data_IF_425339466524
#
_entry.id   IF_425339466524
#
_cell.length_a   1.000
_cell.length_b   1.000
_cell.length_c   1.000
_cell.angle_alpha   90.00
_cell.angle_beta   90.00
_cell.angle_gamma   90.00
#
_symmetry.space_group_name_H-M   'P 1'
#
loop_
_entity.id
_entity.type
_entity.pdbx_description
1 polymer ?
#
# COMPACT_ATOMS: atom_id res chain seq x y z
N UNK A 1 -0.42 -5.42 -1.06
CA UNK A 1 -1.55 -5.04 -0.73
C UNK A 1 -2.14 -4.90 -2.69
N UNK A 2 -1.98 -4.43 -3.46
CA UNK A 2 -2.77 -4.42 -4.82
C UNK A 2 -3.41 -5.98 -4.79
N UNK A 3 -2.81 -6.74 -4.79
CA UNK A 3 -2.96 -8.67 -5.08
C UNK A 3 -4.67 -8.39 -3.94
N UNK A 4 -4.50 -8.01 -2.91
CA UNK A 4 -5.57 -8.62 -2.29
C UNK A 4 -6.67 -7.59 -2.39
N UNK A 5 -6.31 -6.28 -3.11
CA UNK A 5 -7.16 -5.33 -3.83
C UNK A 5 -8.10 -6.01 -5.05
N UNK A 6 -6.92 -6.49 -6.02
CA UNK A 6 -7.52 -6.92 -6.84
C UNK A 6 -8.61 -8.10 -7.03
N UNK A 7 -8.20 -9.18 -5.65
CA UNK A 7 -8.38 -10.22 -5.46
C UNK A 7 -10.29 -9.84 -4.67
N UNK A 8 -10.15 -9.13 -3.74
CA UNK A 8 -11.30 -8.41 -2.86
C UNK A 8 -12.52 -7.89 -4.13
N UNK A 9 -11.97 -7.22 -5.07
CA UNK A 9 -12.80 -6.43 -6.00
C UNK A 9 -13.43 -7.49 -7.18
N UNK A 10 -12.82 -8.76 -7.33
CA UNK A 10 -12.93 -9.86 -8.02
C UNK A 10 -14.38 -10.67 -7.17
N UNK A 11 -14.14 -10.61 -5.86
CA UNK A 11 -15.17 -11.27 -4.81
C UNK A 11 -16.26 -10.09 -4.67
N UNK A 12 -15.87 -8.93 -4.88
CA UNK A 12 -17.26 -8.35 -4.71
C UNK A 12 -17.94 -7.71 -6.14
N UNK A 13 -17.47 -7.94 -7.37
CA UNK A 13 -17.95 -8.15 -8.32
C UNK A 13 -18.90 -8.91 -8.32
N UNK A 14 -18.71 -10.52 -8.00
CA UNK A 14 -19.90 -11.39 -7.39
C UNK A 14 -20.79 -11.60 -7.21
N UNK A 15 -20.50 -10.78 -6.08
CA UNK A 15 -21.67 -10.54 -4.62
C UNK A 15 -22.83 -9.30 -5.42
N UNK A 16 -21.95 -8.23 -6.41
CA UNK A 16 -22.96 -7.21 -6.93
C UNK A 16 -23.85 -8.46 -8.17
N UNK A 17 -23.16 -8.74 -8.67
CA UNK A 17 -23.47 -10.01 -9.87
C UNK A 17 -24.53 -10.98 -9.25
N UNK A 18 -24.42 -11.20 -8.35
CA UNK A 18 -25.55 -12.19 -7.50
C UNK A 18 -26.80 -11.00 -7.00
N UNK A 19 -26.47 -10.07 -6.51
CA UNK A 19 -27.81 -9.13 -6.29
C UNK A 19 -28.40 -9.09 -6.94
N UNK A 20 -27.84 -8.42 -8.08
CA UNK A 20 -28.58 -7.81 -9.34
C UNK A 20 -29.41 -9.12 -10.06
N UNK A 21 -28.84 -10.28 -10.01
CA UNK A 21 -29.70 -11.37 -10.60
C UNK A 21 -30.95 -11.97 -9.84
N UNK A 22 -30.58 -11.56 -8.87
CA UNK A 22 -31.65 -12.19 -7.57
C UNK A 22 -32.59 -11.22 -7.58
N UNK A 23 -32.37 -9.58 -7.66
CA UNK A 23 -33.22 -8.44 -7.58
C UNK A 23 -33.74 -8.44 -8.79
N UNK A 24 -33.17 -9.32 -10.23
CA UNK A 24 -34.00 -9.12 -11.30
C UNK A 24 -34.81 -10.47 -11.80
N UNK A 25 -34.79 -11.80 -10.85
CA UNK A 25 -35.48 -12.76 -10.33
C UNK A 25 -36.90 -12.53 -10.00
N UNK A 26 -36.90 -11.91 -8.72
CA UNK A 26 -37.46 -12.01 -7.70
C UNK A 26 -37.99 -10.53 -7.32
N UNK A 27 -39.16 -9.42 -7.25
CA UNK A 27 -39.42 -8.49 -7.56
C UNK A 27 -39.38 -8.14 -5.88
N UNK A 28 -39.18 -9.07 -5.13
CA UNK A 28 -39.71 -9.03 -3.39
C UNK A 28 -38.40 -9.31 -2.42
N UNK A 29 -36.71 -9.32 -3.05
CA UNK A 29 -36.11 -10.23 -2.75
C UNK A 29 -34.87 -8.74 -2.91
N UNK A 30 -34.68 -9.09 -1.53
CA UNK A 30 -33.67 -8.04 -1.57
C UNK A 30 -31.97 -8.84 -0.65
N UNK A 31 -30.94 -8.51 -1.22
CA UNK A 31 -29.79 -9.04 -0.86
C UNK A 31 -28.93 -7.97 -0.09
N UNK A 32 -28.98 -8.16 1.11
CA UNK A 32 -28.21 -6.98 2.36
C UNK A 32 -26.42 -7.58 1.99
N UNK A 33 -25.54 -7.15 1.70
CA UNK A 33 -24.11 -7.01 1.18
C UNK A 33 -23.24 -5.83 1.60
N UNK A 34 -23.95 -4.66 2.19
CA UNK A 34 -23.26 -3.68 2.85
C UNK A 34 -22.27 -3.56 3.66
N UNK A 35 -21.74 -4.45 4.44
CA UNK A 35 -20.53 -4.58 4.86
C UNK A 35 -19.61 -5.13 4.41
N UNK A 36 -19.91 -5.77 3.52
CA UNK A 36 -18.66 -6.56 2.44
C UNK A 36 -18.52 -5.58 1.64
N UNK A 37 -19.46 -4.64 0.88
CA UNK A 37 -18.98 -3.78 -0.17
C UNK A 37 -18.15 -2.53 0.36
N UNK A 38 -18.39 -2.37 1.76
CA UNK A 38 -18.01 -0.95 2.66
C UNK A 38 -16.22 -1.58 2.70
N UNK A 39 -16.29 -2.72 3.29
CA UNK A 39 -14.88 -3.14 3.65
C UNK A 39 -14.01 -3.49 2.80
N UNK A 40 -14.48 -3.88 1.56
CA UNK A 40 -13.69 -4.21 0.03
C UNK A 40 -13.62 -3.01 -0.50
N UNK A 41 -14.09 -2.11 -0.42
CA UNK A 41 -13.78 0.46 -0.79
C UNK A 41 -13.09 0.52 -0.15
N UNK A 42 -12.83 0.22 1.18
CA UNK A 42 -12.02 0.39 2.17
C UNK A 42 -10.52 -0.16 2.03
N UNK A 43 -10.37 -0.95 1.93
CA UNK A 43 -9.18 -1.97 0.97
C UNK A 43 -8.68 -1.63 -0.32
N UNK A 44 -9.56 -1.11 -1.45
CA UNK A 44 -9.16 -0.44 -2.53
C UNK A 44 -8.61 1.06 -2.26
N UNK A 45 -8.74 1.74 -1.27
CA UNK A 45 -8.71 3.00 -0.98
C UNK A 45 -7.43 2.43 -0.36
N UNK A 46 -6.86 2.02 0.73
CA UNK A 46 -5.73 1.97 1.43
C UNK A 46 -4.79 1.22 0.56
N UNK A 47 -4.86 0.75 -0.37
CA UNK A 47 -4.18 -0.29 -1.11
C UNK A 47 -3.57 1.40 -1.99
N UNK A 48 -4.73 1.84 -2.82
CA UNK A 48 -4.02 3.30 -3.57
C UNK A 48 -3.58 3.53 -2.97
N UNK A 49 -3.76 4.26 -1.75
CA UNK A 49 -2.77 5.04 -0.73
C UNK A 49 -1.37 4.23 -0.16
N UNK A 50 -1.34 3.30 -0.27
CA UNK A 50 0.07 2.55 -0.05
C UNK A 50 1.05 2.57 -0.85
N UNK A 51 0.28 2.73 -2.20
CA UNK A 51 0.81 2.66 -3.48
C UNK A 51 1.33 3.56 -3.94
N UNK A 52 0.18 4.93 -3.73
CA UNK A 52 0.78 6.24 -4.02
C UNK A 52 1.66 6.86 -2.90
N UNK A 53 2.20 6.44 -2.05
CA UNK A 53 3.06 7.26 -0.78
C UNK A 53 4.17 6.33 -1.13
N UNK A 54 4.51 5.03 -0.81
CA UNK A 54 5.82 4.22 -1.19
C UNK A 54 6.18 4.66 -3.00
N UNK A 55 5.03 4.25 -3.51
CA UNK A 55 5.36 4.43 -5.28
C UNK A 55 6.03 5.44 -5.57
N UNK A 56 5.63 6.84 -5.05
CA UNK A 56 5.60 7.66 -5.12
C UNK A 56 7.11 8.22 -4.48
N UNK A 57 7.09 7.61 -3.57
CA UNK A 57 9.16 7.75 -2.91
C UNK A 57 9.84 6.90 -3.27
N UNK A 58 9.38 6.15 -4.17
CA UNK A 58 10.99 5.03 -4.64
C UNK A 58 11.06 5.66 -6.26
N UNK A 59 9.79 6.23 -6.79
CA UNK A 59 9.85 6.83 -8.19
C UNK A 59 10.90 8.00 -7.93
N UNK A 60 10.56 8.80 -7.33
CA UNK A 60 11.09 10.85 -6.32
C UNK A 60 13.14 10.16 -6.22
N UNK A 61 12.94 8.86 -5.69
CA UNK A 61 14.31 8.24 -5.20
C UNK A 61 15.04 8.01 -6.39
N UNK A 62 14.24 7.15 -7.31
CA UNK A 62 14.97 6.73 -8.97
C UNK A 62 15.13 7.70 -9.73
N UNK A 63 14.10 8.71 -9.82
CA UNK A 63 14.30 9.37 -11.08
C UNK A 63 15.31 11.21 -10.47
N UNK A 64 15.40 11.38 -8.85
CA UNK A 64 16.42 12.21 -8.59
C UNK A 64 16.82 11.88 -7.31
N UNK A 65 17.96 11.16 -7.91
CA UNK A 65 18.96 10.68 -6.45
C UNK A 65 19.64 11.60 -5.70
N UNK A 66 19.97 12.79 -6.34
CA UNK A 66 20.93 13.76 -6.11
C UNK A 66 19.70 15.02 -5.18
N UNK A 67 18.34 14.64 -4.88
CA UNK A 67 17.53 15.98 -4.62
C UNK A 67 18.13 16.04 -3.06
N UNK A 68 18.13 17.58 -2.90
CA UNK A 68 18.21 18.17 -1.55
C UNK A 68 16.92 18.05 -1.47
N UNK A 69 16.13 17.33 0.04
CA UNK A 69 14.51 17.34 0.40
C UNK A 69 15.29 18.13 1.64
N UNK A 70 14.66 19.50 1.82
CA UNK A 70 14.50 20.38 3.22
C UNK A 70 13.52 18.99 4.27
N UNK A 71 14.44 19.36 5.36
CA UNK A 71 13.85 18.79 6.68
C UNK A 71 12.07 18.54 6.90
N UNK A 72 11.41 19.41 6.80
CA UNK A 72 9.93 19.14 6.81
C UNK A 72 9.42 18.79 5.81
N UNK A 73 10.05 18.27 4.43
CA UNK A 73 9.46 17.36 3.48
C UNK A 73 10.09 16.17 3.93
N UNK A 74 11.17 15.40 4.47
CA UNK A 74 11.50 14.27 4.67
C UNK A 74 10.52 14.15 5.93
N UNK A 75 10.30 15.02 7.11
CA UNK A 75 9.07 14.70 7.97
C UNK A 75 7.52 14.20 7.37
N UNK A 76 7.42 15.05 6.48
CA UNK A 76 5.88 14.49 5.44
C UNK A 76 5.95 13.73 5.41
N UNK A 77 6.78 12.79 4.43
CA UNK A 77 7.39 11.29 4.20
C UNK A 77 7.08 10.48 5.39
N UNK A 78 8.22 10.80 6.24
CA UNK A 78 7.38 9.84 7.87
C UNK A 78 6.37 9.71 8.20
N UNK A 79 5.74 11.11 8.71
CA UNK A 79 4.72 10.77 9.04
C UNK A 79 3.38 10.37 7.71
N UNK A 80 3.28 10.43 6.57
CA UNK A 80 2.88 9.96 5.59
C UNK A 80 2.56 8.51 5.52
N UNK A 81 3.96 7.41 5.79
CA UNK A 81 4.15 6.37 5.79
C UNK A 81 3.80 5.66 6.99
N UNK A 82 3.76 6.61 8.44
CA UNK A 82 3.14 6.01 9.42
C UNK A 82 1.22 6.32 9.16
N UNK A 83 0.76 7.21 8.57
CA UNK A 83 -0.48 7.11 8.45
C UNK A 83 -1.25 6.08 7.55
N UNK A 84 -0.39 5.54 6.54
CA UNK A 84 -0.85 4.55 6.10
C UNK A 84 -0.41 3.76 6.07
N UNK A 85 0.22 2.93 7.01
CA UNK A 85 0.71 1.87 7.58
C UNK A 85 -0.16 1.71 8.80
N UNK A 86 -1.09 2.56 9.27
CA UNK A 86 -1.99 2.56 10.16
C UNK A 86 -3.34 1.72 10.19
N UNK A 87 -3.77 2.95 8.35
CA UNK A 87 -4.62 2.46 7.86
C UNK A 87 -4.97 1.36 7.13
N UNK A 88 -3.69 0.97 7.03
CA UNK A 88 -3.55 -0.62 6.82
C UNK A 88 -3.73 -1.72 7.56
N UNK A 89 -2.95 -1.69 8.46
CA UNK A 89 -3.23 -1.77 10.28
C UNK A 89 -4.82 -2.10 10.62
N UNK A 90 -5.56 -1.22 10.02
CA UNK A 90 -6.98 -0.87 10.47
C UNK A 90 -7.99 -1.14 9.57
N UNK A 91 -7.52 -1.66 8.22
CA UNK A 91 -8.08 -2.60 7.24
C UNK A 91 -7.96 -3.82 7.52
N UNK A 92 -6.66 -4.26 7.65
CA UNK A 92 -6.55 -5.75 7.69
C UNK A 92 -7.23 -6.06 8.86
N UNK A 93 -7.43 -5.65 9.89
CA UNK A 93 -8.13 -5.97 11.27
C UNK A 93 -9.91 -6.13 10.86
N UNK A 94 -10.13 -5.02 10.30
CA UNK A 94 -11.69 -5.13 9.83
C UNK A 94 -11.87 -5.82 8.76
N UNK A 95 -11.09 -5.94 7.75
CA UNK A 95 -11.23 -7.03 6.71
C UNK A 95 -11.83 -8.34 7.23
N UNK A 96 -10.91 -8.44 8.27
CA UNK A 96 -10.50 -10.23 8.84
C UNK A 96 -11.62 -10.65 9.62
N UNK A 97 -12.38 -8.79 10.29
CA UNK A 97 -12.98 -8.97 11.38
C UNK A 97 -14.62 -9.54 10.45
N UNK A 98 -14.87 -8.59 9.20
CA UNK A 98 -15.98 -8.77 8.64
C UNK A 98 -15.81 -10.34 7.32
N UNK A 99 -14.83 -10.29 7.36
CA UNK A 99 -14.63 -12.08 6.56
C UNK A 99 -15.01 -13.13 7.67
N UNK A 100 -14.68 -13.04 8.61
CA UNK A 100 -14.76 -14.10 9.87
C UNK A 100 -16.22 -14.23 10.60
N UNK A 101 -16.85 -12.78 10.73
CA UNK A 101 -18.28 -12.71 11.19
C UNK A 101 -19.07 -12.47 10.29
N UNK A 102 -18.69 -12.00 9.42
CA UNK A 102 -20.23 -11.15 8.63
C UNK A 102 -20.62 -12.39 8.04
N UNK A 103 -21.81 -12.46 7.55
CA UNK A 103 -22.83 -12.96 7.09
C UNK A 103 -24.18 -12.36 5.72
N UNK A 104 -24.32 -12.38 4.87
CA UNK A 104 -25.67 -11.51 4.11
C UNK A 104 -26.54 -12.40 4.11
N UNK A 105 -27.28 -11.81 4.11
CA UNK A 105 -28.91 -12.38 4.37
C UNK A 105 -29.70 -11.58 3.14
N UNK A 106 -30.66 -12.70 2.51
CA UNK A 106 -31.69 -12.42 1.64
C UNK A 106 -32.51 -12.25 2.37
N UNK A 107 -33.06 -10.77 2.58
CA UNK A 107 -35.21 -10.78 2.51
C UNK A 107 -35.74 -10.91 1.29
N UNK A 108 -36.93 -12.17 1.48
CA UNK A 108 -37.60 -12.10 0.26
C UNK A 108 -38.89 -12.78 1.17
N UNK A 109 -40.06 -12.55 0.76
CA UNK A 109 -41.08 -13.02 1.35
C UNK A 109 -41.54 -14.35 0.78
N UNK A 110 -42.20 -14.91 1.28
CA UNK A 110 -42.19 -16.68 1.88
C UNK A 110 -42.26 -17.78 0.59
N UNK A 111 -42.53 -16.91 -0.73
CA UNK A 111 -42.55 -17.75 -1.92
C UNK A 111 -41.19 -18.06 -2.61
N UNK A 112 -40.80 -16.28 -2.54
CA UNK A 112 -39.72 -16.52 -3.21
C UNK A 112 -38.49 -16.67 -2.44
N UNK A 113 -38.55 -16.55 -1.03
CA UNK A 113 -37.43 -17.35 -0.68
C UNK A 113 -37.11 -18.96 -0.45
N UNK A 114 -38.50 -20.00 -0.49
CA UNK A 114 -38.42 -20.98 -0.80
C UNK A 114 -37.76 -21.47 -1.96
N UNK A 115 -38.02 -20.28 -3.28
CA UNK A 115 -37.52 -20.70 -4.41
C UNK A 115 -36.01 -20.86 -4.47
N UNK A 116 -35.59 -19.48 -3.66
CA UNK A 116 -34.10 -18.86 -3.47
C UNK A 116 -33.34 -20.05 -2.59
N UNK A 117 -33.98 -20.96 -1.87
CA UNK A 117 -33.35 -21.38 -0.95
C UNK A 117 -33.23 -23.20 -1.86
N UNK A 118 -33.91 -23.03 -2.83
CA UNK A 118 -33.77 -24.57 -3.99
C UNK A 118 -32.68 -23.56 -4.85
N UNK A 119 -32.38 -22.69 -5.04
CA UNK A 119 -31.33 -22.32 -6.39
C UNK A 119 -30.10 -22.63 -5.45
N UNK A 120 -29.18 -23.04 -5.78
CA UNK A 120 -27.24 -23.07 -5.54
C UNK A 120 -26.68 -21.69 -5.32
N UNK A 121 -27.10 -20.89 -4.39
CA UNK A 121 -26.51 -19.66 -4.23
C UNK A 121 -24.79 -19.91 -4.15
N UNK A 122 -24.38 -19.04 -5.46
CA UNK A 122 -22.83 -18.43 -5.43
C UNK A 122 -22.48 -17.53 -5.75
N UNK A 123 -21.71 -16.31 -4.91
CA UNK A 123 -21.08 -16.97 -3.77
C UNK A 123 -21.93 -16.88 -2.38
N UNK A 124 -21.31 -17.74 -1.86
CA UNK A 124 -21.90 -18.26 -0.05
C UNK A 124 -22.02 -16.84 0.49
N UNK A 125 -23.18 -17.23 1.77
CA UNK A 125 -23.96 -16.00 2.15
C UNK A 125 -23.17 -15.63 3.12
N UNK A 126 -22.16 -17.06 3.79
CA UNK A 126 -21.25 -16.87 4.97
C UNK A 126 -20.17 -16.37 4.07
N UNK A 127 -19.46 -15.25 4.19
CA UNK A 127 -17.81 -14.77 3.65
C UNK A 127 -17.03 -15.75 3.99
N UNK A 128 -16.76 -16.35 5.26
CA UNK A 128 -15.98 -17.31 5.47
C UNK A 128 -15.71 -18.33 4.57
N UNK A 129 -17.35 -19.03 3.76
CA UNK A 129 -17.16 -19.96 2.68
C UNK A 129 -16.42 -19.43 1.11
N UNK A 130 -16.42 -18.34 0.61
CA UNK A 130 -15.85 -17.42 -0.01
C UNK A 130 -14.43 -17.62 -0.12
N UNK A 131 -13.23 -18.71 -0.86
CA UNK A 131 -12.57 -18.98 -0.75
C UNK A 131 -11.50 -17.76 -1.67
N UNK A 132 -12.45 -16.70 -2.54
CA UNK A 132 -11.62 -15.44 -2.68
C UNK A 132 -11.55 -14.63 -1.72
N UNK A 133 -13.00 -14.86 -0.94
CA UNK A 133 -12.40 -13.23 0.48
C UNK A 133 -11.71 -13.91 1.51
N UNK A 134 -11.39 -15.29 1.81
CA UNK A 134 -9.98 -15.80 2.60
C UNK A 134 -9.00 -15.78 1.88
N UNK A 135 -8.81 -15.76 0.44
CA UNK A 135 -7.62 -15.44 0.07
C UNK A 135 -7.19 -14.04 -0.25
N UNK A 136 -8.22 -12.87 -0.57
CA UNK A 136 -8.07 -11.36 -0.18
C UNK A 136 -7.27 -11.45 0.56
N UNK A 137 -7.38 -11.72 2.04
CA UNK A 137 -7.41 -11.45 3.58
C UNK A 137 -5.80 -12.09 3.91
N UNK A 138 -5.69 -13.37 3.42
CA UNK A 138 -4.29 -13.83 3.29
C UNK A 138 -3.02 -12.71 2.71
N UNK A 139 -3.57 -12.54 1.55
CA UNK A 139 -2.71 -11.31 0.92
C UNK A 139 -2.35 -10.02 1.44
N UNK A 140 -3.87 -9.86 2.36
CA UNK A 140 -3.94 -8.59 3.06
C UNK A 140 -2.76 -8.73 4.32
N UNK A 141 -3.00 -9.40 4.55
CA UNK A 141 -2.00 -9.41 6.11
C UNK A 141 -0.38 -9.43 5.65
N UNK A 142 -0.39 -10.62 4.31
CA UNK A 142 1.43 -10.47 3.67
C UNK A 142 1.70 -8.88 3.53
N UNK A 143 0.33 -8.13 2.23
CA UNK A 143 0.62 -6.64 2.26
C UNK A 143 0.74 -5.99 3.48
N UNK A 144 0.66 -6.13 4.80
CA UNK A 144 0.94 -5.50 5.94
C UNK A 144 2.15 -5.84 6.32
N UNK A 145 2.26 -6.76 6.14
CA UNK A 145 3.60 -7.27 6.60
C UNK A 145 4.84 -6.46 6.26
N UNK A 146 4.84 -6.69 4.99
CA UNK A 146 5.05 -5.69 3.45
C UNK A 146 5.51 -4.42 4.03
N UNK A 147 4.13 -3.37 3.97
CA UNK A 147 3.80 -2.02 4.50
C UNK A 147 5.02 -1.55 5.78
N UNK A 148 4.72 -2.44 6.53
CA UNK A 148 5.66 -2.44 7.83
C UNK A 148 6.87 -2.24 7.30
N UNK A 149 7.51 -3.22 6.77
CA UNK A 149 8.83 -3.43 6.50
C UNK A 149 9.43 -2.35 5.91
N UNK A 150 8.54 -1.44 4.61
CA UNK A 150 8.74 -0.51 3.84
C UNK A 150 8.54 0.72 5.24
N UNK A 151 7.87 0.71 5.93
CA UNK A 151 7.85 1.84 6.74
C UNK A 151 9.22 1.84 7.72
N UNK A 152 9.93 0.67 8.25
CA UNK A 152 10.84 0.37 8.89
C UNK A 152 11.88 1.29 8.14
N UNK A 153 11.99 0.74 6.80
CA UNK A 153 13.05 1.08 6.09
C UNK A 153 13.26 2.32 5.32
N UNK A 154 12.24 2.90 5.25
CA UNK A 154 12.30 4.52 5.09
C UNK A 154 12.63 5.36 6.18
N UNK A 155 12.31 4.76 7.08
CA UNK A 155 13.17 5.91 8.95
C UNK A 155 14.74 5.10 8.35
N UNK A 156 15.20 4.15 8.13
CA UNK A 156 16.61 3.63 8.15
C UNK A 156 17.26 4.42 7.31
N UNK A 157 16.40 4.76 6.10
CA UNK A 157 17.45 5.35 4.22
C UNK A 157 17.06 7.13 5.14
N UNK A 158 16.74 7.40 5.58
CA UNK A 158 16.30 8.59 6.00
C UNK A 158 17.69 9.15 6.85
N UNK A 159 17.75 7.78 7.97
CA UNK A 159 18.86 8.16 9.10
C UNK A 159 19.98 7.51 8.41
N UNK A 160 20.46 7.01 7.52
CA UNK A 160 21.88 7.10 6.40
C UNK A 160 21.64 7.85 5.82
N UNK A 161 20.77 8.62 5.03
CA UNK A 161 21.16 9.47 4.16
C UNK A 161 21.30 11.03 5.03
N UNK A 162 21.19 11.22 6.01
CA UNK A 162 21.18 12.09 6.92
C UNK A 162 22.98 12.06 7.53
N UNK A 163 23.34 11.01 7.81
CA UNK A 163 24.82 10.90 7.99
C UNK A 163 26.04 10.38 7.39
N UNK A 164 25.62 10.22 6.05
CA UNK A 164 26.28 9.79 4.34
C UNK A 164 26.01 11.04 3.22
N UNK A 165 25.00 11.26 3.26
CA UNK A 165 24.76 11.82 2.21
C UNK A 165 23.95 10.87 0.79
N UNK A 166 23.71 12.48 -0.16
CA UNK A 166 23.14 11.07 -1.17
C UNK A 166 23.78 10.48 -2.06
N UNK A 167 25.36 10.33 -1.83
CA UNK A 167 26.30 10.14 -3.11
C UNK A 167 26.57 8.22 -2.36
N UNK A 168 26.55 7.61 -3.51
CA UNK A 168 27.24 6.02 -3.19
C UNK A 168 28.74 6.12 -2.88
N UNK A 169 29.10 5.30 -1.72
CA UNK A 169 30.88 5.12 -1.62
C UNK A 169 31.68 5.65 -2.88
N UNK A 170 31.44 4.95 -3.88
CA UNK A 170 32.33 5.47 -5.02
C UNK A 170 32.12 6.88 -5.38
N UNK A 171 31.21 7.27 -5.48
CA UNK A 171 30.92 8.50 -5.97
C UNK A 171 31.36 9.58 -4.81
N UNK A 172 31.27 9.29 -3.86
CA UNK A 172 32.02 9.85 -2.70
C UNK A 172 33.36 10.16 -2.58
N UNK A 173 34.03 8.82 -2.51
CA UNK A 173 35.69 9.09 -3.01
C UNK A 173 36.18 9.86 -4.10
N UNK A 174 35.58 9.74 -5.07
CA UNK A 174 35.82 10.29 -6.06
C UNK A 174 35.58 11.73 -5.99
N UNK A 175 34.57 12.26 -5.47
CA UNK A 175 35.31 13.36 -5.19
C UNK A 175 35.96 13.92 -4.15
N UNK A 176 35.83 13.41 -3.34
CA UNK A 176 37.17 13.52 -2.04
C UNK A 176 38.53 13.57 -2.59
N UNK A 177 39.00 12.94 -3.91
CA UNK A 177 40.05 12.65 -4.38
C UNK A 177 40.23 13.88 -5.40
N UNK A 178 39.29 14.25 -5.90
CA UNK A 178 39.19 15.68 -6.75
C UNK A 178 39.53 16.59 -5.98
N UNK A 179 38.57 16.97 -5.04
CA UNK A 179 39.32 17.90 -3.78
C UNK A 179 41.07 18.04 -3.31
N UNK A 180 41.31 16.79 -2.69
CA UNK A 180 42.35 16.63 -2.21
C UNK A 180 43.28 16.99 -3.47
N UNK A 181 43.53 16.36 -4.81
CA UNK A 181 44.14 16.83 -6.02
C UNK A 181 44.27 18.20 -6.10
N UNK A 182 42.96 19.28 -6.25
CA UNK A 182 42.96 20.34 -6.44
C UNK A 182 43.44 21.46 -5.40
N UNK A 183 43.40 20.82 -3.86
CA UNK A 183 44.20 21.68 -2.74
C UNK A 183 45.47 21.56 -3.30
N UNK A 184 46.11 20.50 -3.45
CA UNK A 184 47.12 20.18 -3.86
C UNK A 184 48.14 20.51 -4.93
N UNK A 185 46.97 20.81 -5.74
CA UNK A 185 47.74 21.55 -7.00
C UNK A 185 47.95 23.48 -6.72
N UNK A 186 46.76 23.68 -5.64
CA UNK A 186 46.70 25.14 -5.03
C UNK A 186 48.17 25.29 -4.47
N UNK A 187 48.21 24.18 -3.83
CA UNK A 187 49.30 24.52 -2.95
C UNK A 187 50.84 24.65 -3.49
N UNK A 188 50.72 23.84 -4.38
CA UNK A 188 51.92 23.46 -5.21
C UNK A 188 52.53 25.04 -5.66
N UNK A 189 51.58 25.91 -6.38
CA UNK A 189 51.04 27.13 -7.13
C UNK A 189 51.63 27.76 -6.48
N UNK A 190 50.87 27.92 -5.36
CA UNK A 190 51.52 29.41 -4.38
C UNK A 190 53.11 29.12 -3.93
N UNK A 191 53.62 27.83 -3.37
CA UNK A 191 55.27 27.96 -3.46
C UNK A 191 55.88 28.22 -4.25
N UNK A 192 54.97 27.98 -6.05
CA UNK A 192 56.18 28.17 -7.39
C UNK A 192 55.92 29.53 -7.06
N UNK A 193 55.31 30.52 -6.99
CA UNK A 193 54.81 31.97 -6.78
C UNK A 193 56.10 33.00 -5.49
N UNK A 194 55.79 32.07 -4.72
CA UNK A 194 56.76 32.23 -3.37
C UNK A 194 58.28 32.26 -3.55
N UNK A 195 58.67 31.59 -4.90
CA UNK A 195 60.17 30.86 -5.33
C UNK A 195 60.65 32.60 -6.24
N UNK A 196 59.45 32.57 -6.57
CA UNK A 196 59.91 33.69 -7.87
C UNK A 196 60.09 35.49 -7.47
N UNK A 197 59.64 36.05 -6.29
CA UNK A 197 59.92 36.82 -5.23
C UNK A 197 61.62 36.81 -4.43
#
# INVERSE_FOLDING_TARGET
MVVSESIGTAALTDYVKQQSRIESLHSSAAVHNDDFVGIASYNIFCGVAVATVFGAAFFFDLFFPERYEPKNIRWSWRLSAVFVTLCTIGDALAFTVIVATGKSWISADTQDAEEIAQEKINPPLVYRHNGRAIAATVFLWLGLCATVASCILMWLYYQHHDTYGPKSHTARMRDDLIEENADTICANCGMVLAERL
#
